data_IF_403653383479
#
_entry.id   IF_403653383479
#
_cell.length_a   1.000
_cell.length_b   1.000
_cell.length_c   1.000
_cell.angle_alpha   90.00
_cell.angle_beta   90.00
_cell.angle_gamma   90.00
#
_symmetry.space_group_name_H-M   'P 1'
#
loop_
_entity.id
_entity.type
_entity.pdbx_description
1 polymer ?
#
# COMPACT_ATOMS: atom_id res chain seq x y z
N UNK A 1 7.30 -0.36 -15.72
CA UNK A 1 6.70 -0.36 -14.88
C UNK A 1 6.87 0.64 -13.56
N UNK A 2 5.95 1.76 -12.64
CA UNK A 2 6.89 2.09 -11.55
C UNK A 2 7.40 0.59 -10.88
N UNK A 3 8.71 1.12 -10.07
CA UNK A 3 9.51 0.75 -9.13
C UNK A 3 9.06 1.10 -8.08
N UNK A 4 8.38 0.19 -6.81
CA UNK A 4 7.66 0.93 -5.72
C UNK A 4 8.87 0.95 -4.72
N UNK A 5 9.51 1.66 -3.99
CA UNK A 5 10.65 1.38 -2.94
C UNK A 5 9.59 0.61 -1.73
N UNK A 6 10.44 0.02 -0.94
CA UNK A 6 9.59 -1.06 -0.02
C UNK A 6 9.31 -0.09 1.54
N UNK A 7 9.62 1.10 1.73
CA UNK A 7 8.79 2.25 1.88
C UNK A 7 7.43 2.44 1.72
N UNK A 8 7.30 2.87 0.28
CA UNK A 8 5.82 2.65 -0.43
C UNK A 8 5.43 1.50 -0.34
N UNK A 9 5.60 0.64 -0.49
CA UNK A 9 4.85 -0.55 -0.15
C UNK A 9 4.01 -0.60 0.78
N UNK A 10 5.40 -0.44 2.27
CA UNK A 10 4.63 -0.77 3.09
C UNK A 10 3.89 0.65 3.65
N UNK A 11 3.60 1.46 3.17
CA UNK A 11 2.63 3.00 3.34
C UNK A 11 1.28 2.79 2.46
N UNK A 12 1.27 1.74 1.29
CA UNK A 12 0.38 1.42 0.48
C UNK A 12 -0.43 -0.02 1.64
N UNK A 13 0.23 -1.15 2.05
CA UNK A 13 -0.03 -2.01 2.78
C UNK A 13 -0.89 -1.01 4.32
N UNK A 14 -0.12 -0.15 4.39
CA UNK A 14 -0.96 0.17 5.81
C UNK A 14 -2.40 1.28 5.20
N UNK A 15 -1.98 1.80 4.22
CA UNK A 15 -3.51 2.57 2.92
C UNK A 15 -4.81 1.42 3.28
N UNK A 16 -4.39 0.46 2.97
CA UNK A 16 -5.10 -1.27 2.50
C UNK A 16 -5.68 -1.45 3.86
N UNK A 17 -4.88 -1.61 5.07
CA UNK A 17 -5.46 -2.14 6.60
C UNK A 17 -6.53 -0.97 6.58
N UNK A 18 -6.13 0.06 7.06
CA UNK A 18 -6.75 1.35 7.18
C UNK A 18 -8.34 1.59 6.13
N UNK A 19 -8.40 0.89 5.19
CA UNK A 19 -9.75 1.06 4.34
C UNK A 19 -9.40 1.97 3.54
N UNK A 20 -8.64 2.68 3.15
CA UNK A 20 -8.99 3.35 1.87
C UNK A 20 -8.89 3.08 0.88
N UNK A 21 -9.68 3.58 -0.32
CA UNK A 21 -10.42 3.22 -1.61
C UNK A 21 -9.18 2.21 -2.32
N UNK A 22 -9.35 1.49 -2.68
CA UNK A 22 -8.33 1.00 -3.67
C UNK A 22 -8.15 1.98 -5.07
N UNK A 23 -8.64 2.81 -5.53
CA UNK A 23 -8.06 3.55 -6.91
C UNK A 23 -7.68 4.50 -6.49
N UNK A 24 -8.04 5.37 -5.04
CA UNK A 24 -7.53 6.41 -5.00
C UNK A 24 -5.44 6.04 -4.23
N UNK A 25 -5.24 4.58 -4.09
CA UNK A 25 -4.07 4.71 -3.87
C UNK A 25 -3.30 4.08 -4.84
N UNK A 26 -4.43 3.56 -6.21
CA UNK A 26 -4.09 2.80 -7.38
C UNK A 26 -3.39 3.88 -8.06
N UNK A 27 -4.04 5.01 -8.10
CA UNK A 27 -3.81 6.09 -8.61
C UNK A 27 -2.37 7.20 -7.88
N UNK A 28 -2.61 7.53 -7.04
CA UNK A 28 -1.43 8.09 -5.74
C UNK A 28 -0.29 7.74 -6.29
N UNK A 29 -0.11 5.77 -6.23
CA UNK A 29 1.38 5.83 -6.59
C UNK A 29 1.13 5.19 -7.95
N UNK A 30 0.46 5.16 -8.75
CA UNK A 30 0.64 5.68 -10.71
C UNK A 30 0.34 3.47 -10.75
N UNK A 31 0.15 2.84 -9.94
CA UNK A 31 -0.14 1.69 -9.87
C UNK A 31 -1.52 0.95 -10.09
N UNK A 32 -1.63 -0.26 -11.13
CA UNK A 32 -3.06 -0.71 -11.57
C UNK A 32 -4.01 -1.47 -10.25
N UNK A 33 -4.70 -1.37 -10.07
CA UNK A 33 -5.93 -1.90 -9.26
C UNK A 33 -5.29 -3.38 -8.73
N UNK A 34 -4.67 -4.17 -9.67
CA UNK A 34 -4.22 -5.83 -9.42
C UNK A 34 -3.00 -6.01 -8.79
N UNK A 35 -2.27 -4.44 -8.83
CA UNK A 35 -1.05 -5.07 -8.11
C UNK A 35 -1.30 -4.73 -6.54
N UNK A 36 -2.69 -3.76 -6.43
CA UNK A 36 -3.71 -3.86 -4.86
C UNK A 36 -3.62 -4.57 -4.49
N UNK A 37 -4.62 -5.67 -5.10
CA UNK A 37 -4.82 -7.06 -4.83
C UNK A 37 -3.76 -7.52 -4.33
N UNK A 38 -2.71 -8.03 -4.92
CA UNK A 38 -1.67 -8.86 -5.03
C UNK A 38 -1.03 -8.35 -3.47
N UNK A 39 -0.83 -7.58 -3.34
CA UNK A 39 -0.40 -6.43 -1.82
C UNK A 39 -1.11 -6.63 -0.61
N UNK A 40 -2.59 -6.90 -1.25
CA UNK A 40 -3.68 -7.25 -0.18
C UNK A 40 -3.78 -8.66 0.57
N UNK A 41 -3.47 -9.64 -0.62
CA UNK A 41 -3.51 -11.15 -0.43
C UNK A 41 -2.30 -11.64 0.00
N UNK A 42 -1.09 -10.86 0.28
CA UNK A 42 0.16 -11.12 0.64
C UNK A 42 0.96 -12.13 -0.58
N UNK A 43 0.76 -11.71 -1.81
CA UNK A 43 0.48 -12.78 -3.04
C UNK A 43 2.34 -11.79 -3.81
N UNK A 44 2.61 -10.52 -2.85
CA UNK A 44 4.08 -10.00 -3.40
C UNK A 44 4.45 -9.22 -1.94
N UNK A 45 5.57 -9.23 -1.65
CA UNK A 45 6.20 -8.09 -0.54
C UNK A 45 5.61 -8.81 0.74
N UNK A 46 5.68 -9.62 0.79
CA UNK A 46 4.86 -10.58 1.96
C UNK A 46 5.41 -10.02 3.55
N UNK A 47 6.80 -10.11 3.28
CA UNK A 47 7.57 -9.66 4.23
C UNK A 47 7.56 -8.30 4.51
N UNK A 48 7.26 -7.17 3.66
CA UNK A 48 6.89 -5.90 4.25
C UNK A 48 5.70 -5.79 5.23
N UNK A 49 6.08 -5.60 6.36
CA UNK A 49 4.86 -5.20 7.05
C UNK A 49 4.17 -3.72 6.88
N UNK A 50 3.03 -3.69 6.90
CA UNK A 50 2.00 -2.04 7.00
C UNK A 50 2.88 -1.28 7.87
N UNK A 51 3.67 0.28 7.32
CA UNK A 51 3.76 1.28 8.32
C UNK A 51 2.71 1.42 9.40
N UNK A 52 3.15 1.94 10.41
CA UNK A 52 2.61 2.52 11.10
C UNK A 52 1.75 4.17 10.83
N UNK A 53 0.77 4.53 10.48
CA UNK A 53 0.18 5.55 10.22
C UNK A 53 -0.59 6.06 11.22
N UNK A 54 -0.27 5.63 12.82
CA UNK A 54 -1.18 6.41 13.41
C UNK A 54 -0.96 7.82 13.51
N UNK A 55 -1.95 8.90 13.30
CA UNK A 55 -1.87 10.02 13.06
C UNK A 55 -1.05 10.94 14.52
N UNK A 56 0.02 11.01 13.95
CA UNK A 56 0.42 12.12 15.37
C UNK A 56 -0.28 13.31 15.01
N UNK A 57 -0.88 13.35 15.94
CA UNK A 57 -2.20 13.81 16.50
C UNK A 57 -1.34 14.95 17.91
N UNK A 58 -0.50 15.87 17.38
CA UNK A 58 -0.44 17.20 18.11
C UNK A 58 0.12 18.34 17.40
#
# INVERSE_FOLDING_TARGET
MKHLSLTEIAVIKARIVRGDKYHEIASDYRINQGRIADLKFGRIYREVNPANLETRGK
#
